data_IF_358435012717
#
_entry.id   IF_358435012717
#
_cell.length_a   1.000
_cell.length_b   1.000
_cell.length_c   1.000
_cell.angle_alpha   90.00
_cell.angle_beta   90.00
_cell.angle_gamma   90.00
#
_symmetry.space_group_name_H-M   'P 1'
#
loop_
_entity.id
_entity.type
_entity.pdbx_description
1 polymer ?
#
# COMPACT_ATOMS: atom_id res chain seq x y z
N UNK A 1 20.30 -2.70 -16.26
CA UNK A 1 19.58 -1.45 -17.34
C UNK A 1 19.38 -0.46 -16.46
N UNK A 2 20.10 0.70 -16.91
CA UNK A 2 20.34 2.21 -15.63
C UNK A 2 18.69 2.73 -16.10
N UNK A 3 17.75 2.65 -15.75
CA UNK A 3 16.80 3.86 -15.71
C UNK A 3 17.35 5.58 -15.47
N UNK A 4 18.34 5.38 -14.84
CA UNK A 4 19.11 6.54 -15.04
C UNK A 4 18.65 7.52 -13.31
N UNK A 5 17.47 6.47 -12.94
CA UNK A 5 17.40 6.64 -11.37
C UNK A 5 18.26 6.34 -10.68
N UNK A 6 18.42 6.80 -9.20
CA UNK A 6 18.88 6.35 -7.88
C UNK A 6 17.80 5.34 -7.47
N UNK A 7 18.30 4.28 -7.25
CA UNK A 7 17.26 3.25 -6.19
C UNK A 7 17.81 2.55 -4.90
N UNK A 8 17.14 2.46 -4.20
CA UNK A 8 17.67 1.95 -2.82
C UNK A 8 17.79 0.16 -2.82
N UNK A 9 19.01 0.13 -2.50
CA UNK A 9 19.21 -1.46 -2.20
C UNK A 9 18.71 -2.21 -0.99
N UNK A 10 17.63 -2.96 -1.06
CA UNK A 10 16.79 -3.51 0.17
C UNK A 10 17.20 -4.58 0.33
N UNK A 11 17.59 -5.37 1.28
CA UNK A 11 17.92 -6.44 1.48
C UNK A 11 16.86 -7.46 1.58
N UNK A 12 16.45 -8.72 0.85
CA UNK A 12 15.53 -9.72 0.67
C UNK A 12 14.41 -9.12 0.61
N UNK A 13 14.74 -7.91 -0.69
CA UNK A 13 13.09 -6.96 -1.43
C UNK A 13 11.95 -8.15 -1.99
N UNK A 14 12.61 -9.40 -1.97
CA UNK A 14 11.54 -10.22 -2.44
C UNK A 14 10.81 -10.80 -1.44
N UNK A 15 10.92 -10.16 -0.01
CA UNK A 15 10.49 -10.94 1.06
C UNK A 15 9.52 -9.12 1.62
N UNK A 16 9.74 -8.42 1.24
CA UNK A 16 9.29 -6.81 1.62
C UNK A 16 7.88 -6.00 0.44
N UNK A 17 7.41 -5.66 1.30
CA UNK A 17 6.29 -5.19 1.05
C UNK A 17 6.41 -3.72 0.45
N UNK A 18 6.34 -2.85 -0.67
CA UNK A 18 6.70 -1.39 -1.21
C UNK A 18 4.97 -1.05 -0.43
N UNK A 19 5.34 0.04 0.62
CA UNK A 19 4.13 0.76 1.19
C UNK A 19 4.14 2.23 0.49
N UNK A 20 3.19 2.20 -0.19
CA UNK A 20 3.58 3.63 -0.72
C UNK A 20 2.04 4.47 0.07
N UNK A 21 2.38 5.70 1.01
CA UNK A 21 1.46 6.12 1.45
C UNK A 21 1.28 7.40 2.40
N UNK A 22 0.74 7.85 2.67
CA UNK A 22 0.56 8.83 3.85
C UNK A 22 0.72 9.08 5.34
N UNK A 23 0.43 10.41 5.78
CA UNK A 23 0.60 9.92 7.60
C UNK A 23 -0.54 8.84 8.20
N UNK A 24 -0.98 8.04 7.64
CA UNK A 24 -1.17 7.15 8.51
C UNK A 24 -0.23 6.13 7.84
N UNK A 25 0.69 5.77 6.82
CA UNK A 25 1.91 5.00 6.81
C UNK A 25 3.27 5.46 7.63
N UNK A 26 3.77 7.07 7.68
CA UNK A 26 4.77 7.47 7.94
C UNK A 26 5.31 6.97 9.26
N UNK A 27 5.03 7.02 10.09
CA UNK A 27 4.96 6.51 11.22
C UNK A 27 5.99 5.66 11.56
N UNK A 28 6.80 5.00 12.27
CA UNK A 28 7.26 3.30 12.36
C UNK A 28 5.93 2.48 12.44
N UNK A 29 5.35 3.18 13.27
CA UNK A 29 4.11 2.35 14.46
C UNK A 29 2.86 2.69 13.65
N UNK A 30 2.75 3.27 12.42
CA UNK A 30 1.72 3.44 11.17
C UNK A 30 0.92 2.08 11.45
N UNK A 31 -0.51 2.24 11.17
CA UNK A 31 -1.51 1.11 11.68
C UNK A 31 -1.06 0.13 10.26
N UNK A 32 -0.87 0.86 8.89
CA UNK A 32 -0.55 0.26 7.98
C UNK A 32 0.78 -0.63 7.92
N UNK A 33 1.65 0.11 8.16
CA UNK A 33 2.76 -0.75 8.90
C UNK A 33 2.82 -2.02 9.67
N UNK A 34 2.28 -1.45 10.60
CA UNK A 34 2.07 -2.62 11.93
C UNK A 34 1.64 -4.11 10.95
N UNK A 35 0.35 -4.05 10.32
CA UNK A 35 -0.62 -4.69 10.12
C UNK A 35 0.48 -5.66 8.68
N UNK A 36 0.51 -4.81 7.98
CA UNK A 36 1.58 -5.45 6.88
C UNK A 36 2.94 -6.36 8.09
N UNK A 37 3.37 -5.96 8.59
CA UNK A 37 4.68 -6.70 9.43
C UNK A 37 3.70 -7.69 10.15
N UNK A 38 2.70 -7.68 10.73
CA UNK A 38 2.43 -8.88 11.14
C UNK A 38 1.92 -10.43 10.27
N UNK A 39 1.22 -9.60 9.03
CA UNK A 39 1.06 -10.35 7.66
C UNK A 39 2.48 -11.12 6.92
N UNK A 40 3.64 -10.84 7.85
CA UNK A 40 4.79 -11.12 7.63
C UNK A 40 5.49 -10.98 6.44
N UNK A 41 5.41 -9.42 6.37
CA UNK A 41 6.23 -8.67 5.17
C UNK A 41 7.59 -7.70 6.48
N UNK A 42 8.30 -7.43 5.22
CA UNK A 42 9.32 -6.41 6.00
C UNK A 42 8.97 -5.24 5.28
N UNK A 43 8.59 -4.33 5.73
CA UNK A 43 7.78 -2.77 5.17
C UNK A 43 8.47 -2.00 4.58
N UNK A 44 9.06 -1.73 3.42
CA UNK A 44 9.95 -0.61 2.80
C UNK A 44 8.41 0.49 2.16
N UNK A 45 9.01 1.68 3.16
CA UNK A 45 8.05 3.26 2.83
C UNK A 45 8.56 3.97 2.23
N UNK A 46 7.55 4.35 1.15
CA UNK A 46 8.12 5.59 0.16
C UNK A 46 6.32 6.09 0.80
N UNK A 47 6.50 7.89 0.79
CA UNK A 47 5.38 8.82 1.14
C UNK A 47 5.97 9.57 1.99
N UNK A 48 4.88 10.79 2.35
CA UNK A 48 5.06 11.73 2.72
C UNK A 48 3.44 11.70 3.66
N UNK A 49 3.57 12.24 4.80
CA UNK A 49 2.30 12.95 5.71
C UNK A 49 1.48 14.13 4.60
N UNK A 50 0.49 14.49 4.82
CA UNK A 50 -0.35 15.20 4.43
C UNK A 50 -0.57 15.35 2.34
N UNK A 51 0.54 14.14 1.87
CA UNK A 51 0.12 13.64 0.72
C UNK A 51 -0.94 12.74 0.29
N UNK A 52 -1.15 12.48 -1.06
CA UNK A 52 -2.23 11.70 -1.57
C UNK A 52 -2.11 11.88 -3.31
N UNK A 53 -3.25 10.75 -3.96
CA UNK A 53 -3.54 10.79 -5.04
C UNK A 53 -3.46 11.87 -5.94
N UNK A 54 -3.78 13.07 -5.25
CA UNK A 54 -3.88 14.75 -6.08
C UNK A 54 -3.45 15.41 -4.96
N UNK A 55 -3.15 15.30 -4.26
CA UNK A 55 -2.89 15.86 -2.82
C UNK A 55 -1.53 16.31 -2.35
N UNK A 56 -0.48 17.42 -2.43
CA UNK A 56 0.60 17.55 -2.20
C UNK A 56 0.63 18.60 -0.68
N UNK A 57 2.30 18.10 -0.28
CA UNK A 57 2.14 18.62 1.04
C UNK A 57 3.23 19.84 1.12
N UNK A 58 3.52 20.36 -0.29
CA UNK A 58 4.44 21.68 -0.48
C UNK A 58 5.91 21.21 -0.15
N UNK A 59 6.23 19.92 0.18
CA UNK A 59 7.73 19.87 -0.20
C UNK A 59 7.91 18.18 -0.57
N UNK A 60 6.76 17.78 -0.78
CA UNK A 60 6.96 16.71 -1.70
C UNK A 60 5.47 16.57 -2.47
N UNK A 61 5.64 16.19 -3.70
CA UNK A 61 4.51 16.50 -4.91
C UNK A 61 3.65 15.34 -4.49
N UNK A 62 2.10 15.46 -5.38
CA UNK A 62 1.40 14.01 -5.17
C UNK A 62 1.67 12.56 -5.03
N UNK A 63 1.31 11.72 -5.62
CA UNK A 63 1.72 10.44 -5.64
C UNK A 63 2.19 10.05 -6.65
N UNK A 64 2.58 10.54 -7.88
CA UNK A 64 2.24 10.71 -9.30
C UNK A 64 3.62 11.11 -9.27
N UNK A 65 3.85 12.80 -8.78
CA UNK A 65 5.02 13.46 -8.78
C UNK A 65 5.93 13.02 -8.05
N UNK A 66 5.65 12.40 -6.51
CA UNK A 66 7.03 12.02 -6.02
C UNK A 66 7.66 10.84 -6.79
N UNK A 67 6.72 10.43 -7.40
CA UNK A 67 7.30 8.95 -8.29
C UNK A 67 7.92 9.34 -9.23
N UNK A 68 7.78 10.47 -10.10
CA UNK A 68 8.38 10.81 -11.55
C UNK A 68 9.65 11.87 -11.00
N UNK A 69 9.19 12.61 -10.26
CA UNK A 69 10.67 13.85 -9.79
C UNK A 69 11.60 12.68 -9.25
N UNK A 70 11.88 11.66 -8.26
CA UNK A 70 12.23 11.07 -7.53
C UNK A 70 12.04 11.33 -5.82
N UNK A 71 11.58 12.23 -5.70
CA UNK A 71 11.04 12.11 -4.03
C UNK A 71 11.10 10.83 -3.46
N UNK A 72 10.67 10.01 -4.05
CA UNK A 72 10.98 8.54 -3.34
C UNK A 72 12.49 7.92 -3.51
N UNK A 73 13.44 7.18 -2.74
CA UNK A 73 14.27 6.24 -3.27
C UNK A 73 13.06 5.17 -3.60
N UNK A 74 12.71 4.55 -4.51
CA UNK A 74 12.32 3.52 -4.95
C UNK A 74 13.32 2.27 -4.66
N UNK A 75 12.66 1.03 -4.20
CA UNK A 75 13.93 -0.51 -4.08
C UNK A 75 13.98 -0.97 -5.66
N UNK A 76 15.20 -1.09 -5.73
CA UNK A 76 15.51 -2.18 -6.59
C UNK A 76 15.52 -3.56 -6.69
N UNK A 77 14.86 -4.29 -7.36
CA UNK A 77 14.60 -5.69 -7.64
C UNK A 77 12.93 -5.58 -7.21
N UNK A 78 12.40 -6.88 -7.05
CA UNK A 78 11.11 -6.93 -6.76
C UNK A 78 10.47 -7.50 -5.58
N UNK A 79 9.52 -6.18 -5.58
CA UNK A 79 9.21 -6.63 -3.80
C UNK A 79 8.05 -7.74 -3.86
N UNK A 80 7.94 -8.42 -2.83
CA UNK A 80 6.81 -9.46 -2.88
C UNK A 80 5.45 -9.13 -2.77
N UNK A 81 4.91 -7.78 -2.64
CA UNK A 81 3.69 -6.92 -3.00
C UNK A 81 3.99 -5.32 -3.00
N UNK A 82 3.18 -4.49 -3.42
CA UNK A 82 3.29 -2.85 -3.71
C UNK A 82 1.56 -3.12 -2.66
N UNK A 83 1.44 -1.80 -1.82
CA UNK A 83 0.39 -1.73 -1.29
C UNK A 83 0.46 0.02 -1.41
N UNK A 84 -0.80 0.62 -2.36
CA UNK A 84 -1.09 1.99 -2.05
C UNK A 84 -2.20 2.54 -1.00
N UNK A 85 -1.89 3.06 -0.27
CA UNK A 85 -2.51 3.46 0.75
C UNK A 85 -2.89 5.01 0.68
N UNK A 86 -4.11 5.82 0.78
CA UNK A 86 -4.14 6.75 0.85
C UNK A 86 -5.75 7.05 0.16
N UNK A 87 -5.81 8.69 -0.09
CA UNK A 87 -6.90 9.10 -0.12
C UNK A 87 -7.67 10.15 0.88
N UNK A 88 -7.08 10.12 2.06
CA UNK A 88 -7.71 10.77 3.52
C UNK A 88 -7.35 11.98 3.19
N UNK A 89 -6.29 12.29 2.63
CA UNK A 89 -5.98 14.12 2.31
C UNK A 89 -6.37 14.30 1.01
N UNK A 90 -6.82 13.70 -0.05
CA UNK A 90 -7.13 14.00 -1.33
C UNK A 90 -8.73 14.40 -1.29
N UNK A 91 -9.41 13.82 0.36
CA UNK A 91 -10.82 14.05 0.54
C UNK A 91 -10.56 15.52 1.36
N UNK A 92 -9.64 15.79 2.31
CA UNK A 92 -9.31 17.04 3.14
C UNK A 92 -9.08 18.27 2.21
N UNK A 93 -8.75 17.72 1.07
CA UNK A 93 -8.28 19.20 0.17
C UNK A 93 -9.32 19.62 -1.01
N UNK A 94 -10.49 18.54 -0.94
CA UNK A 94 -11.49 18.93 -2.01
C UNK A 94 -11.64 18.17 -3.26
N UNK A 95 -10.54 17.41 -3.21
CA UNK A 95 -9.88 17.08 -4.58
C UNK A 95 -11.22 16.06 -5.68
N UNK A 96 -10.90 16.54 -6.60
CA UNK A 96 -12.15 16.05 -7.82
C UNK A 96 -12.41 14.42 -8.02
N UNK A 97 -13.01 13.66 -7.99
CA UNK A 97 -12.93 12.00 -8.43
C UNK A 97 -12.38 12.21 -9.43
N UNK A 98 -12.49 12.88 -10.58
CA UNK A 98 -11.68 12.74 -11.96
C UNK A 98 -10.04 12.93 -11.39
N UNK A 99 -9.42 13.63 -10.98
CA UNK A 99 -8.42 13.96 -10.45
C UNK A 99 -7.96 12.80 -9.36
N UNK A 100 -8.66 12.13 -8.58
CA UNK A 100 -7.93 10.97 -8.12
C UNK A 100 -8.17 9.72 -8.93
N UNK A 101 -9.08 9.56 -9.73
CA UNK A 101 -9.23 8.20 -10.25
C UNK A 101 -8.19 8.41 -11.85
N UNK A 102 -7.85 9.56 -12.32
CA UNK A 102 -6.65 9.64 -13.39
C UNK A 102 -5.16 9.71 -12.53
N UNK A 103 -4.89 10.31 -11.39
CA UNK A 103 -3.90 9.77 -10.86
C UNK A 103 -3.39 8.57 -10.49
N UNK A 104 -4.48 7.82 -9.67
CA UNK A 104 -4.67 6.33 -9.04
C UNK A 104 -3.95 5.54 -10.06
N UNK A 105 -5.15 5.47 -11.54
CA UNK A 105 -4.88 4.83 -12.71
C UNK A 105 -3.25 4.98 -13.20
N UNK A 106 -2.76 6.38 -13.04
CA UNK A 106 -1.07 6.48 -13.67
C UNK A 106 -0.18 6.00 -12.52
N UNK A 107 -0.83 6.06 -11.63
CA UNK A 107 0.28 5.30 -10.26
C UNK A 107 0.33 3.86 -10.37
N UNK A 108 -1.15 3.12 -10.35
CA UNK A 108 -1.40 1.79 -11.04
C UNK A 108 -0.12 1.58 -12.08
N UNK A 109 -0.15 1.91 -13.45
CA UNK A 109 0.43 2.19 -14.53
C UNK A 109 1.84 2.09 -14.27
N UNK A 110 2.30 3.24 -13.88
CA UNK A 110 3.98 3.39 -13.45
C UNK A 110 4.68 1.85 -12.84
N UNK A 111 3.96 1.66 -11.45
CA UNK A 111 4.21 0.17 -10.77
C UNK A 111 4.24 -0.26 -10.92
N UNK A 112 3.12 -0.84 -12.05
CA UNK A 112 3.42 -2.21 -12.61
C UNK A 112 4.47 -2.36 -14.21
N UNK A 113 4.41 -0.97 -14.29
CA UNK A 113 5.45 -0.92 -15.57
C UNK A 113 7.20 -1.09 -15.07
N UNK A 114 7.20 -0.66 -13.80
CA UNK A 114 8.83 -0.61 -12.98
C UNK A 114 8.59 -2.03 -12.18
N UNK A 115 7.79 -2.33 -12.19
CA UNK A 115 8.05 -3.77 -11.06
C UNK A 115 7.36 -4.70 -11.84
N UNK A 116 7.38 -5.28 -12.80
CA UNK A 116 6.69 -6.14 -13.54
C UNK A 116 6.33 -7.33 -12.70
N UNK A 117 5.14 -8.15 -13.05
CA UNK A 117 4.74 -9.37 -12.49
C UNK A 117 4.51 -9.39 -11.18
N UNK A 118 4.61 -7.94 -10.12
CA UNK A 118 4.67 -7.77 -8.62
C UNK A 118 3.00 -7.80 -8.03
N UNK A 119 2.50 -8.57 -7.16
CA UNK A 119 1.23 -7.88 -7.25
C UNK A 119 1.33 -6.84 -6.55
N UNK A 120 0.12 -6.27 -6.65
CA UNK A 120 -0.63 -4.86 -6.30
C UNK A 120 -1.61 -4.90 -5.86
N UNK A 121 -2.04 -3.97 -4.63
CA UNK A 121 -3.07 -4.09 -3.79
C UNK A 121 -3.44 -2.72 -3.28
N UNK A 122 -5.04 -2.04 -2.81
CA UNK A 122 -4.99 -0.89 -2.79
C UNK A 122 -5.06 -0.75 -1.09
N UNK A 123 -4.97 -0.01 -0.43
CA UNK A 123 -6.28 0.25 1.06
C UNK A 123 -6.42 1.90 0.88
N UNK A 124 -8.10 1.75 1.33
CA UNK A 124 -8.31 3.03 1.33
C UNK A 124 -8.05 4.15 2.52
N UNK A 125 -8.74 5.40 1.98
CA UNK A 125 -8.96 6.10 3.63
C UNK A 125 -9.35 5.69 4.71
N UNK A 126 -8.76 5.39 6.11
CA UNK A 126 -9.70 5.22 6.75
C UNK A 126 -10.75 6.28 7.57
N UNK A 127 -12.00 6.06 7.40
CA UNK A 127 -12.94 7.20 7.62
C UNK A 127 -14.12 5.91 8.72
N UNK A 128 -14.95 7.40 9.04
CA UNK A 128 -16.70 6.38 9.85
C UNK A 128 -17.38 6.14 8.66
N UNK A 129 -18.53 5.25 8.77
CA UNK A 129 -19.46 4.98 7.96
C UNK A 129 -20.23 5.98 7.26
N UNK A 130 -20.57 5.87 6.13
CA UNK A 130 -21.80 7.87 5.33
C UNK A 130 -22.44 7.99 6.44
N UNK A 131 -23.08 6.71 7.04
CA UNK A 131 -24.24 7.28 8.44
C UNK A 131 -23.72 7.75 9.39
N UNK A 132 -22.46 7.57 9.66
CA UNK A 132 -21.82 8.25 10.69
C UNK A 132 -20.74 8.89 10.87
N UNK A 133 -20.92 9.99 10.13
CA UNK A 133 -20.20 11.11 9.19
C UNK A 133 -18.98 10.99 8.42
N UNK A 134 -18.57 9.66 7.91
CA UNK A 134 -17.59 9.81 7.01
C UNK A 134 -17.14 10.83 5.48
N UNK A 135 -18.63 11.20 5.09
CA UNK A 135 -18.27 12.12 4.50
C UNK A 135 -17.59 12.14 3.47
N UNK A 136 -16.59 12.52 2.76
CA UNK A 136 -15.92 12.71 1.43
C UNK A 136 -15.02 11.79 2.18
N UNK A 137 -14.28 10.99 2.86
CA UNK A 137 -13.41 10.51 3.38
C UNK A 137 -13.97 8.70 3.04
N UNK A 138 -15.01 8.78 3.54
CA UNK A 138 -16.25 7.11 2.73
C UNK A 138 -16.39 7.68 1.53
N UNK A 139 -16.45 8.54 0.68
CA UNK A 139 -16.66 8.61 -1.06
C UNK A 139 -15.72 8.40 -1.78
N UNK A 140 -14.43 8.82 -1.27
CA UNK A 140 -13.23 8.10 -1.73
C UNK A 140 -12.83 6.87 -1.64
N UNK A 141 -12.73 6.37 -0.52
CA UNK A 141 -12.82 4.90 -0.04
C UNK A 141 -13.36 4.41 -1.45
N UNK A 142 -15.02 4.65 -1.39
CA UNK A 142 -15.59 3.76 -2.35
C UNK A 142 -15.19 4.15 -3.78
N UNK A 143 -14.49 5.47 -4.14
CA UNK A 143 -14.29 5.81 -5.24
C UNK A 143 -12.96 4.51 -5.63
N UNK A 144 -11.92 4.64 -4.80
CA UNK A 144 -10.48 3.95 -5.12
C UNK A 144 -11.19 2.66 -5.42
N UNK A 145 -11.91 1.70 -4.57
CA UNK A 145 -12.69 0.61 -4.50
C UNK A 145 -12.73 0.17 -6.23
N UNK A 146 -13.40 1.15 -6.69
CA UNK A 146 -13.71 0.67 -8.52
C UNK A 146 -13.17 1.50 -9.35
N UNK A 147 -11.45 1.91 -8.83
CA UNK A 147 -10.52 2.19 -9.50
C UNK A 147 -9.72 0.52 -9.77
N UNK A 148 -9.65 -0.03 -8.13
CA UNK A 148 -8.56 -1.59 -7.87
C UNK A 148 -9.65 -2.17 -8.28
N UNK A 149 -11.34 -1.90 -8.99
CA UNK A 149 -11.91 -3.30 -9.43
C UNK A 149 -11.53 -3.26 -11.04
N UNK A 150 -11.42 -2.43 -11.51
CA UNK A 150 -11.63 -2.07 -12.94
C UNK A 150 -9.63 -2.59 -13.28
N UNK A 151 -9.00 -2.72 -12.61
CA UNK A 151 -7.81 -2.77 -12.66
C UNK A 151 -7.15 -4.45 -12.18
N UNK A 152 -8.71 -4.95 -11.42
CA UNK A 152 -8.45 -6.50 -10.68
C UNK A 152 -7.41 -6.22 -9.88
N UNK A 153 -7.59 -5.48 -9.07
CA UNK A 153 -6.66 -5.41 -7.83
C UNK A 153 -7.26 -5.61 -6.33
N UNK A 154 -6.66 -6.29 -5.42
CA UNK A 154 -7.42 -6.35 -4.37
C UNK A 154 -7.58 -5.10 -3.52
N UNK A 155 -8.23 -4.88 -3.10
CA UNK A 155 -8.98 -3.35 -2.43
C UNK A 155 -9.12 -3.74 -0.99
N UNK A 156 -8.92 -3.21 0.03
CA UNK A 156 -9.23 -3.52 1.31
C UNK A 156 -9.77 -2.12 1.55
N UNK A 157 -11.17 -1.73 2.11
CA UNK A 157 -11.79 -0.97 1.93
C UNK A 157 -11.56 -0.49 3.93
N UNK A 158 -11.30 0.48 4.05
CA UNK A 158 -11.65 0.84 5.39
C UNK A 158 -12.43 2.11 6.07
N UNK A 159 -13.13 2.51 4.78
CA UNK A 159 -14.04 3.76 4.89
C UNK A 159 -15.14 3.99 5.77
N UNK A 160 -15.40 2.62 6.63
CA UNK A 160 -16.60 2.65 7.42
C UNK A 160 -15.34 1.98 8.99
N UNK A 161 -14.09 1.61 8.97
CA UNK A 161 -13.82 0.68 10.50
C UNK A 161 -13.99 1.81 11.74
N UNK A 162 -13.71 2.78 11.52
CA UNK A 162 -13.94 3.51 12.90
C UNK A 162 -15.07 3.55 13.73
N UNK A 163 -16.16 3.33 12.48
CA UNK A 163 -17.74 2.90 13.31
C UNK A 163 -18.09 1.34 13.29
N UNK A 164 -17.42 0.93 12.38
CA UNK A 164 -17.73 -0.84 12.73
C UNK A 164 -17.04 -0.98 13.21
N UNK A 165 -15.90 -0.84 13.93
CA UNK A 165 -15.24 -1.37 15.07
C UNK A 165 -15.03 -0.57 16.54
N UNK A 166 -16.10 0.63 16.37
CA UNK A 166 -16.06 1.26 17.63
C UNK A 166 -14.92 2.17 17.71
N UNK A 167 -13.92 2.19 16.94
CA UNK A 167 -12.49 2.99 17.20
C UNK A 167 -12.49 4.70 17.03
N UNK A 168 -13.61 5.12 16.84
CA UNK A 168 -13.51 6.51 16.52
C UNK A 168 -13.16 6.94 17.91
N UNK A 169 -13.31 6.36 18.96
CA UNK A 169 -12.63 6.68 20.88
C UNK A 169 -11.57 6.82 21.19
N UNK A 170 -10.66 5.98 19.98
CA UNK A 170 -8.77 6.00 19.53
C UNK A 170 -8.61 7.22 19.16
N UNK A 171 -9.19 7.88 18.36
CA UNK A 171 -8.95 9.22 17.56
C UNK A 171 -7.73 9.93 18.53
N UNK A 172 -5.94 10.24 18.18
CA UNK A 172 -5.42 10.84 18.74
C UNK A 172 -5.99 12.81 18.41
N UNK A 173 -6.48 12.70 16.83
CA UNK A 173 -6.68 13.80 16.78
C UNK A 173 -8.18 13.67 15.80
N UNK A 174 -8.27 14.79 14.77
CA UNK A 174 -9.58 14.04 13.86
C UNK A 174 -9.27 13.14 13.01
N UNK A 175 -8.21 12.48 12.65
CA UNK A 175 -7.95 11.66 11.80
C UNK A 175 -6.82 10.97 11.98
N UNK A 176 -5.34 10.58 12.81
CA UNK A 176 -4.96 9.71 12.88
C UNK A 176 -5.35 9.29 14.41
N UNK A 177 -4.62 8.01 14.78
CA UNK A 177 -5.34 7.35 15.81
C UNK A 177 -3.78 7.39 16.56
N UNK A 178 -4.29 7.14 18.22
CA UNK A 178 -3.67 6.79 19.38
C UNK A 178 -2.80 5.53 18.95
N UNK A 179 -2.02 4.86 19.88
CA UNK A 179 -1.15 4.32 20.10
C UNK A 179 -1.76 2.85 20.18
N UNK A 180 -3.22 2.95 21.03
CA UNK A 180 -4.39 1.65 20.84
C UNK A 180 -4.75 1.41 19.60
N UNK A 181 -5.88 2.85 18.61
CA UNK A 181 -5.72 2.49 17.86
C UNK A 181 -5.09 2.01 16.87
N UNK A 182 -3.53 2.48 16.74
CA UNK A 182 -2.55 1.63 15.67
C UNK A 182 -2.51 0.52 15.56
N UNK A 183 -2.72 -0.27 17.28
CA UNK A 183 -2.46 -1.55 16.91
C UNK A 183 -3.80 -2.30 16.56
N UNK A 184 -4.75 -1.29 17.16
CA UNK A 184 -5.93 -1.97 16.66
C UNK A 184 -6.96 -2.09 15.22
N UNK A 185 -6.19 -1.67 14.43
CA UNK A 185 -6.53 -1.42 12.88
C UNK A 185 -5.30 -2.16 12.22
N UNK A 186 -4.08 -1.92 13.04
CA UNK A 186 -2.74 -3.41 12.13
C UNK A 186 -3.32 -4.56 12.76
N UNK A 187 -4.27 -5.28 13.72
CA UNK A 187 -4.19 -6.39 13.86
C UNK A 187 -5.94 -6.67 12.56
N UNK A 188 -6.78 -5.92 12.52
CA UNK A 188 -7.64 -5.92 11.57
C UNK A 188 -7.06 -5.87 10.01
N UNK A 189 -5.95 -5.26 9.53
CA UNK A 189 -5.46 -5.27 8.32
C UNK A 189 -4.35 -6.44 7.91
N UNK A 190 -4.26 -6.64 9.20
CA UNK A 190 -3.31 -8.58 9.27
C UNK A 190 -4.62 -9.57 8.74
N UNK A 191 -5.53 -9.40 9.59
CA UNK A 191 -6.75 -10.25 8.78
C UNK A 191 -7.64 -10.07 7.64
N UNK A 192 -7.59 -8.89 7.26
CA UNK A 192 -7.47 -8.82 6.19
C UNK A 192 -6.79 -9.43 4.93
N UNK A 193 -5.66 -9.24 4.87
CA UNK A 193 -4.83 -9.17 4.06
C UNK A 193 -4.84 -11.00 3.77
N UNK A 194 -4.93 -11.34 5.19
CA UNK A 194 -5.12 -13.14 5.06
C UNK A 194 -6.26 -13.99 4.30
N UNK A 195 -7.42 -12.58 4.34
CA UNK A 195 -8.70 -13.06 3.78
C UNK A 195 -8.32 -12.97 2.69
N UNK A 196 -7.62 -12.08 1.96
CA UNK A 196 -7.63 -12.20 0.77
C UNK A 196 -6.39 -12.29 -0.24
N UNK A 197 -5.35 -13.48 0.72
CA UNK A 197 -4.23 -14.35 0.73
C UNK A 197 -2.96 -13.14 0.02
N UNK A 198 -3.01 -11.94 0.82
CA UNK A 198 -2.18 -11.46 0.65
C UNK A 198 -1.03 -11.63 1.78
N UNK A 199 -1.40 -12.50 2.69
CA UNK A 199 0.21 -12.39 3.39
C UNK A 199 0.64 -13.49 3.00
N UNK A 200 2.25 -13.15 3.38
CA UNK A 200 3.56 -14.12 3.01
C UNK A 200 3.55 -15.29 3.09
N UNK A 201 2.67 -15.46 4.31
CA UNK A 201 2.73 -17.23 4.35
C UNK A 201 1.95 -18.17 3.54
N UNK A 202 1.54 -17.18 2.92
CA UNK A 202 0.27 -18.37 1.77
C UNK A 202 1.30 -18.22 0.40
N UNK A 203 1.97 -17.21 0.18
CA UNK A 203 2.51 -17.16 -0.82
C UNK A 203 3.95 -18.18 -0.97
N UNK A 204 3.84 -19.44 -1.75
CA UNK A 204 4.88 -20.53 -1.96
C UNK A 204 6.03 -20.15 -2.15
N UNK A 205 6.98 -20.54 -1.21
CA UNK A 205 8.65 -20.14 -1.28
C UNK A 205 8.98 -21.49 -2.30
N UNK A 206 8.25 -21.47 -3.42
CA UNK A 206 8.90 -22.20 -4.84
C UNK A 206 9.39 -21.93 -5.77
N UNK A 207 11.10 -21.53 -5.33
CA UNK A 207 11.37 -21.50 -6.57
C UNK A 207 11.77 -23.19 -7.11
N UNK A 208 11.44 -23.48 -8.31
CA UNK A 208 11.88 -24.57 -8.71
C UNK A 208 13.44 -25.04 -8.30
N UNK A 209 13.74 -26.02 -7.69
CA UNK A 209 15.01 -26.73 -7.27
C UNK A 209 15.21 -27.44 -8.83
N UNK A 210 15.82 -26.70 -9.96
CA UNK A 210 16.28 -27.26 -10.89
C UNK A 210 17.07 -28.40 -10.38
N UNK A 211 16.86 -29.78 -10.06
CA UNK A 211 17.29 -30.96 -10.01
C UNK A 211 18.83 -31.14 -11.02
N UNK A 212 19.68 -31.17 -10.49
CA UNK A 212 20.77 -31.55 -11.16
C UNK A 212 21.37 -32.56 -11.97
N UNK A 213 21.33 -32.94 -12.99
CA UNK A 213 20.90 -33.76 -13.65
C UNK A 213 22.13 -35.05 -13.29
N UNK A 214 22.21 -36.15 -13.08
CA UNK A 214 23.12 -37.42 -12.40
C UNK A 214 23.27 -37.93 -13.87
N UNK A 215 24.52 -36.93 -14.41
CA UNK A 215 25.34 -37.65 -15.05
C UNK A 215 26.13 -39.13 -14.74
N UNK A 216 24.87 -39.87 -15.53
CA UNK A 216 25.96 -41.33 -15.27
C UNK A 216 26.69 -41.06 -16.62
N UNK A 217 28.27 -41.63 -15.63
CA UNK A 217 28.94 -41.94 -16.93
C UNK A 217 29.53 -43.68 -16.62
N UNK A 218 28.62 -43.99 -18.09
CA UNK A 218 29.21 -45.91 -18.29
C UNK A 218 30.40 -45.90 -18.98
N UNK A 219 31.18 -46.21 -18.36
CA UNK A 219 32.73 -46.44 -19.04
C UNK A 219 32.55 -47.97 -19.76
N UNK A 220 33.25 -47.71 -20.60
CA UNK A 220 33.61 -49.13 -21.27
C UNK A 220 35.36 -48.60 -21.48
#
# INVERSE_FOLDING_TARGET
PASGRLEAVVPDISRSVLLIGDSQSEPADGWPRLGLAAAGYKVYFCGRGGTGFVAANGQTGNYVDALKDGDWLLPSGKPALIVIQGGGNDAATGASDRQIVANAETLIAELQSRYPGTRLAMLGPLARSKNAGGGRRTEVDALLGTVAARHSLPFMSVGDWLTRYGLAKDLADAVHMNASGRQSLGRLLDQQLRALGLDRNTVPDTLPVLAAGAGTTTGD
#
